data_IF_163870019576
#
_entry.id   IF_163870019576
#
_cell.length_a   1.000
_cell.length_b   1.000
_cell.length_c   1.000
_cell.angle_alpha   90.00
_cell.angle_beta   90.00
_cell.angle_gamma   90.00
#
_symmetry.space_group_name_H-M   'P 1'
#
loop_
_entity.id
_entity.type
_entity.pdbx_description
1 polymer ?
#
# COMPACT_ATOMS: atom_id res chain seq x y z
N UNK A 1 15.94 -19.85 -42.95
CA UNK A 1 15.65 -20.53 -41.81
C UNK A 1 14.74 -19.83 -40.87
N UNK A 2 13.87 -20.16 -40.80
CA UNK A 2 12.31 -19.41 -40.45
C UNK A 2 12.04 -20.06 -39.12
N UNK A 3 11.80 -18.81 -38.26
CA UNK A 3 11.83 -19.10 -36.83
C UNK A 3 10.07 -18.67 -36.95
N UNK A 4 9.58 -19.90 -36.06
CA UNK A 4 8.11 -20.26 -35.96
C UNK A 4 7.83 -19.21 -34.57
N UNK A 5 7.07 -18.49 -34.59
CA UNK A 5 6.37 -18.04 -33.45
C UNK A 5 4.78 -18.00 -33.30
N UNK A 6 5.04 -18.96 -32.18
CA UNK A 6 3.92 -19.31 -31.34
C UNK A 6 2.99 -18.23 -30.30
N UNK A 7 1.77 -18.13 -30.66
CA UNK A 7 1.18 -17.30 -29.36
C UNK A 7 0.87 -17.84 -28.50
N UNK A 8 1.05 -17.96 -27.19
CA UNK A 8 0.54 -17.84 -26.09
C UNK A 8 -1.17 -17.17 -25.88
N UNK A 9 -2.06 -18.28 -25.53
CA UNK A 9 -3.27 -17.00 -25.35
C UNK A 9 -3.32 -17.42 -23.64
N UNK A 10 -3.99 -16.05 -23.03
CA UNK A 10 -4.21 -15.83 -21.59
C UNK A 10 -5.30 -16.68 -21.45
N UNK A 11 -5.78 -17.36 -20.39
CA UNK A 11 -6.96 -18.18 -19.62
C UNK A 11 -6.59 -18.14 -17.55
N UNK A 12 -8.09 -18.15 -17.57
CA UNK A 12 -8.62 -17.06 -16.74
C UNK A 12 -8.52 -17.03 -15.55
N UNK A 13 -9.12 -15.79 -14.95
CA UNK A 13 -10.04 -15.07 -13.89
C UNK A 13 -10.73 -16.09 -12.88
N UNK A 14 -9.99 -16.39 -11.71
CA UNK A 14 -10.90 -17.38 -10.58
C UNK A 14 -12.32 -16.59 -10.33
N UNK A 15 -13.38 -17.24 -11.15
CA UNK A 15 -14.83 -16.76 -10.53
C UNK A 15 -15.46 -16.62 -8.63
N UNK A 16 -15.84 -15.85 -8.43
CA UNK A 16 -16.58 -15.56 -7.04
C UNK A 16 -17.66 -16.28 -6.66
N UNK A 17 -17.54 -17.27 -5.99
CA UNK A 17 -18.50 -17.95 -5.16
C UNK A 17 -18.59 -18.41 -4.11
N UNK A 18 -20.42 -18.05 -3.46
CA UNK A 18 -21.16 -18.63 -2.49
C UNK A 18 -20.52 -18.75 -1.44
N UNK A 19 -21.27 -17.45 -0.61
CA UNK A 19 -22.29 -17.74 1.01
C UNK A 19 -22.50 -19.01 1.43
N UNK A 20 -22.46 -19.90 2.31
CA UNK A 20 -23.28 -20.71 2.96
C UNK A 20 -24.31 -20.69 3.57
N UNK A 21 -24.96 -20.63 3.87
CA UNK A 21 -26.74 -20.55 4.59
C UNK A 21 -26.47 -21.89 5.53
N UNK A 22 -27.15 -21.87 6.70
CA UNK A 22 -27.47 -22.86 7.57
C UNK A 22 -26.98 -21.93 9.03
N UNK A 23 -28.37 -21.89 9.50
CA UNK A 23 -29.54 -22.90 10.42
C UNK A 23 -28.99 -23.03 11.58
N UNK A 24 -29.40 -22.37 12.52
CA UNK A 24 -30.45 -22.75 13.70
C UNK A 24 -29.72 -23.32 14.14
N UNK A 25 -29.26 -23.70 15.94
CA UNK A 25 -29.82 -23.67 16.96
C UNK A 25 -29.65 -22.96 18.34
N UNK A 26 -30.94 -22.91 19.05
CA UNK A 26 -31.35 -22.20 20.24
C UNK A 26 -30.47 -22.70 21.25
N UNK A 27 -30.22 -22.23 21.99
CA UNK A 27 -29.83 -22.49 23.72
C UNK A 27 -30.44 -21.73 24.48
N UNK A 28 -31.32 -21.48 25.25
CA UNK A 28 -32.79 -21.09 26.03
C UNK A 28 -31.52 -21.32 27.15
N UNK A 29 -31.64 -20.05 28.19
CA UNK A 29 -31.10 -19.98 29.36
C UNK A 29 -31.97 -18.99 30.42
N UNK A 30 -33.45 -19.71 30.56
CA UNK A 30 -33.78 -19.04 31.57
C UNK A 30 -33.35 -18.67 33.24
N UNK A 31 -33.80 -17.42 33.33
CA UNK A 31 -33.48 -17.18 34.64
C UNK A 31 -34.92 -16.35 35.01
N UNK A 32 -35.83 -17.19 36.02
CA UNK A 32 -37.15 -16.36 37.09
C UNK A 32 -36.37 -15.24 37.81
N UNK A 33 -37.46 -13.82 37.10
CA UNK A 33 -37.39 -12.89 38.15
C UNK A 33 -37.76 -13.03 39.53
N UNK A 34 -37.80 -11.72 40.28
CA UNK A 34 -38.64 -11.65 41.55
C UNK A 34 -39.82 -10.57 41.43
N UNK A 35 -40.72 -10.62 41.29
CA UNK A 35 -42.34 -9.87 41.11
C UNK A 35 -42.52 -8.73 41.76
N UNK A 36 -42.84 -7.47 41.30
CA UNK A 36 -43.50 -6.01 42.44
C UNK A 36 -44.41 -5.38 41.40
N UNK A 37 -45.61 -5.52 41.31
CA UNK A 37 -46.77 -5.11 41.00
C UNK A 37 -47.20 -4.14 39.83
N UNK A 38 -47.93 -4.32 38.92
CA UNK A 38 -49.07 -3.62 38.15
C UNK A 38 -49.75 -2.43 38.78
N UNK A 39 -50.28 -2.05 37.90
CA UNK A 39 -51.10 -2.23 36.71
C UNK A 39 -51.34 -0.66 36.06
N UNK A 40 -50.67 -0.52 34.10
CA UNK A 40 -51.41 0.51 33.37
C UNK A 40 -50.26 1.24 32.54
N UNK A 41 -50.81 1.73 31.25
CA UNK A 41 -50.76 0.88 30.28
C UNK A 41 -50.30 0.68 29.05
N UNK A 42 -50.32 0.15 27.63
CA UNK A 42 -49.26 -0.32 27.02
C UNK A 42 -48.75 0.88 26.22
N UNK A 43 -47.38 1.82 26.27
CA UNK A 43 -46.32 2.57 25.30
C UNK A 43 -46.36 1.37 24.43
N UNK A 44 -46.89 1.39 23.12
CA UNK A 44 -45.92 0.69 22.03
C UNK A 44 -44.57 1.13 21.73
N UNK A 45 -43.60 0.04 21.32
CA UNK A 45 -42.66 0.65 21.36
C UNK A 45 -42.65 1.26 20.03
N UNK A 46 -41.99 2.62 19.86
CA UNK A 46 -41.77 3.89 19.16
C UNK A 46 -40.90 2.86 18.30
N UNK A 47 -41.19 2.27 17.24
CA UNK A 47 -40.70 2.03 15.87
C UNK A 47 -39.83 2.89 15.52
N UNK A 48 -38.44 2.82 15.84
CA UNK A 48 -37.47 3.79 15.14
C UNK A 48 -37.35 4.11 14.18
N UNK A 49 -36.96 5.72 13.54
CA UNK A 49 -36.36 6.24 12.83
C UNK A 49 -37.47 5.73 11.63
N UNK A 50 -37.87 6.98 10.77
CA UNK A 50 -38.59 7.16 9.60
C UNK A 50 -37.77 6.67 8.47
N UNK A 51 -38.14 6.22 7.13
CA UNK A 51 -37.43 6.17 6.09
C UNK A 51 -37.07 7.35 5.37
N UNK A 52 -36.98 8.54 6.50
CA UNK A 52 -36.25 9.77 5.65
C UNK A 52 -35.08 9.60 6.28
N UNK A 53 -34.74 9.26 7.86
CA UNK A 53 -33.21 9.57 8.04
C UNK A 53 -32.55 8.53 6.92
N UNK A 54 -32.98 7.21 7.10
CA UNK A 54 -32.41 6.30 6.09
C UNK A 54 -31.86 6.44 5.08
N UNK A 55 -33.31 7.02 4.29
CA UNK A 55 -33.20 8.16 2.76
C UNK A 55 -32.26 8.91 2.62
N UNK A 56 -31.78 10.09 3.82
CA UNK A 56 -30.59 10.73 4.10
C UNK A 56 -29.33 10.53 4.30
N UNK A 57 -29.26 9.36 4.73
CA UNK A 57 -27.88 8.72 4.64
C UNK A 57 -26.97 7.47 3.87
N UNK A 58 -28.21 7.54 2.64
CA UNK A 58 -27.56 6.77 2.06
C UNK A 58 -27.05 8.01 0.93
N UNK A 59 -27.06 8.51 0.76
CA UNK A 59 -25.81 9.42 -0.54
C UNK A 59 -24.90 9.84 0.17
N UNK A 60 -25.06 10.23 1.12
CA UNK A 60 -23.88 10.77 2.34
C UNK A 60 -22.68 9.47 2.48
N UNK A 61 -23.60 8.31 2.88
CA UNK A 61 -22.61 6.91 3.11
C UNK A 61 -21.56 6.72 1.96
N UNK A 62 -22.42 6.68 0.70
CA UNK A 62 -21.97 6.34 -0.72
C UNK A 62 -20.57 7.16 -0.96
N UNK A 63 -20.71 8.83 -0.88
CA UNK A 63 -19.61 9.80 -1.02
C UNK A 63 -18.61 9.17 -0.04
N UNK A 64 -19.35 9.27 1.12
CA UNK A 64 -18.17 8.94 1.93
C UNK A 64 -17.19 7.60 1.58
N UNK A 65 -17.81 6.32 1.19
CA UNK A 65 -16.80 5.44 0.77
C UNK A 65 -16.25 5.61 -0.17
N UNK A 66 -16.72 6.37 -1.39
CA UNK A 66 -16.10 6.98 -2.80
C UNK A 66 -14.89 7.93 -2.40
N UNK A 67 -15.28 8.66 -1.12
CA UNK A 67 -13.88 9.64 -1.15
C UNK A 67 -12.88 8.83 -0.45
N UNK A 68 -12.95 7.86 0.48
CA UNK A 68 -11.69 6.80 1.27
C UNK A 68 -11.24 6.21 0.33
N UNK A 69 -12.11 5.94 -1.04
CA UNK A 69 -11.47 4.95 -1.95
C UNK A 69 -10.25 5.64 -2.56
N UNK A 70 -11.14 6.67 -3.30
CA UNK A 70 -10.31 7.85 -4.22
C UNK A 70 -8.86 8.05 -3.13
N UNK A 71 -8.89 8.67 -1.93
CA UNK A 71 -7.85 8.74 -1.17
C UNK A 71 -6.87 7.23 -0.73
N UNK A 72 -7.28 6.20 -0.59
CA UNK A 72 -6.72 4.92 -0.30
C UNK A 72 -5.62 4.54 -2.06
N UNK A 73 -6.45 4.86 -3.33
CA UNK A 73 -6.00 4.65 -4.29
C UNK A 73 -4.59 5.66 -4.50
N UNK A 74 -5.41 7.16 -4.13
CA UNK A 74 -4.11 7.82 -4.32
C UNK A 74 -2.74 7.38 -3.53
N UNK A 75 -3.18 7.01 -2.44
CA UNK A 75 -1.76 6.35 -1.21
C UNK A 75 -1.11 5.44 -1.71
N UNK A 76 -1.77 4.51 -2.58
CA UNK A 76 -1.15 3.13 -2.89
C UNK A 76 -0.27 3.73 -4.36
N UNK A 77 -0.61 4.62 -5.58
CA UNK A 77 -0.10 5.01 -5.97
C UNK A 77 1.26 6.00 -5.90
N UNK A 78 1.00 6.66 -4.97
CA UNK A 78 2.04 7.27 -4.02
C UNK A 78 3.31 6.03 -3.59
N UNK A 79 2.81 5.28 -2.77
CA UNK A 79 3.98 4.29 -2.39
C UNK A 79 4.63 3.45 -3.33
N UNK A 80 3.59 3.28 -4.43
CA UNK A 80 4.02 2.34 -5.39
C UNK A 80 5.18 3.18 -6.03
N UNK A 81 5.05 4.80 -6.24
CA UNK A 81 6.12 6.01 -6.71
C UNK A 81 7.90 6.08 -6.06
N UNK A 82 6.98 6.11 -4.59
CA UNK A 82 8.32 6.41 -4.03
C UNK A 82 9.31 5.03 -3.90
N UNK A 83 8.39 3.57 -3.95
CA UNK A 83 9.26 2.07 -4.03
C UNK A 83 10.04 1.97 -4.76
N UNK A 84 9.22 2.67 -5.95
CA UNK A 84 9.88 2.22 -7.05
C UNK A 84 11.88 3.77 -7.33
N UNK A 85 11.00 4.67 -6.69
CA UNK A 85 11.90 5.78 -6.35
C UNK A 85 13.34 5.56 -5.40
N UNK A 86 12.89 4.37 -4.62
CA UNK A 86 13.82 3.91 -3.16
C UNK A 86 14.65 3.11 -3.72
N UNK A 87 14.32 1.87 -4.63
CA UNK A 87 14.85 1.20 -5.18
C UNK A 87 16.04 1.16 -6.27
N UNK A 88 15.48 2.54 -6.91
CA UNK A 88 16.34 3.23 -7.83
C UNK A 88 17.46 3.76 -6.67
N UNK A 89 17.57 4.60 -6.11
CA UNK A 89 18.44 5.06 -5.38
C UNK A 89 19.28 4.01 -4.24
N UNK A 90 18.85 2.74 -4.38
CA UNK A 90 19.37 2.08 -3.60
C UNK A 90 20.38 1.28 -4.73
N UNK A 91 19.84 0.59 -5.82
CA UNK A 91 20.71 0.53 -6.88
C UNK A 91 22.23 1.30 -7.24
N UNK A 92 21.69 3.15 -7.40
CA UNK A 92 22.52 3.94 -8.09
C UNK A 92 23.91 3.36 -6.77
N UNK A 93 23.33 3.26 -5.19
CA UNK A 93 24.37 3.49 -4.12
C UNK A 93 25.33 2.31 -4.10
N UNK A 94 24.42 1.22 -4.39
CA UNK A 94 25.73 -0.23 -5.18
C UNK A 94 26.27 0.12 -6.26
N UNK A 95 25.65 0.55 -7.64
CA UNK A 95 26.57 0.48 -8.02
C UNK A 95 27.79 1.52 -8.25
N UNK A 96 27.80 2.52 -7.78
CA UNK A 96 28.34 3.44 -7.11
C UNK A 96 29.92 2.91 -6.12
N UNK A 97 29.24 2.24 -5.56
CA UNK A 97 30.63 1.66 -4.49
C UNK A 97 31.30 0.54 -5.25
N UNK A 98 30.49 -0.87 -5.94
CA UNK A 98 30.89 -1.36 -7.09
C UNK A 98 32.20 -0.56 -8.07
N UNK A 99 31.38 0.46 -9.09
CA UNK A 99 32.32 1.45 -9.75
C UNK A 99 33.64 1.47 -8.93
N UNK A 100 33.50 2.18 -7.59
CA UNK A 100 34.94 2.78 -6.69
C UNK A 100 35.55 1.93 -6.06
N UNK A 101 35.12 0.46 -6.08
CA UNK A 101 36.00 -0.63 -5.54
C UNK A 101 36.87 -1.49 -7.49
N UNK A 102 35.96 -1.64 -8.21
CA UNK A 102 36.91 -1.66 -9.51
C UNK A 102 37.25 -0.77 -9.99
N UNK A 103 37.39 0.19 -9.69
CA UNK A 103 38.14 1.34 -10.29
C UNK A 103 39.71 1.40 -10.64
N UNK A 104 40.12 0.71 -9.28
CA UNK A 104 41.93 0.41 -10.07
C UNK A 104 41.81 -0.82 -10.95
N UNK A 105 41.60 -1.73 -10.63
CA UNK A 105 40.94 -2.71 -11.59
C UNK A 105 40.74 -2.01 -13.48
N UNK A 106 40.15 -1.32 -13.24
CA UNK A 106 39.66 -1.09 -14.53
C UNK A 106 40.15 -0.14 -15.80
N UNK A 107 40.07 -0.71 -16.99
CA UNK A 107 40.97 0.00 -18.76
C UNK A 107 40.47 1.49 -18.69
N UNK A 108 41.30 2.05 -18.20
CA UNK A 108 40.65 3.65 -18.50
C UNK A 108 41.12 4.17 -20.27
N UNK A 109 41.92 2.65 -20.81
CA UNK A 109 42.66 3.64 -22.15
C UNK A 109 43.44 4.66 -22.39
N UNK A 110 43.43 5.10 -23.41
CA UNK A 110 43.67 7.27 -22.83
C UNK A 110 43.74 7.87 -21.99
N UNK A 111 43.07 7.77 -20.92
CA UNK A 111 42.56 8.21 -19.84
C UNK A 111 43.49 8.27 -18.80
N UNK A 112 44.35 6.62 -19.19
CA UNK A 112 45.33 6.55 -17.91
C UNK A 112 46.03 7.80 -17.75
N UNK A 113 46.65 8.16 -19.09
CA UNK A 113 47.64 9.00 -19.29
C UNK A 113 47.75 10.46 -17.98
N UNK A 114 46.32 10.53 -17.59
CA UNK A 114 45.49 11.95 -16.96
C UNK A 114 45.72 11.47 -15.74
N UNK A 115 47.03 12.38 -14.82
CA UNK A 115 47.25 11.97 -13.75
C UNK A 115 45.80 12.59 -12.50
N UNK A 116 45.59 11.88 -11.57
CA UNK A 116 44.90 11.75 -10.70
C UNK A 116 43.75 11.54 -11.09
N UNK A 117 43.01 10.49 -12.15
CA UNK A 117 41.89 10.69 -12.58
C UNK A 117 41.13 9.37 -12.21
N UNK A 118 41.91 8.70 -11.53
CA UNK A 118 41.30 6.94 -10.52
C UNK A 118 40.97 8.31 -9.67
N UNK A 119 41.53 9.04 -8.93
CA UNK A 119 40.96 9.34 -7.76
C UNK A 119 40.08 10.89 -7.48
N UNK A 120 39.88 11.42 -8.59
CA UNK A 120 38.42 12.45 -9.14
C UNK A 120 37.43 11.22 -9.31
N UNK A 121 37.43 10.62 -9.84
CA UNK A 121 36.36 9.10 -10.31
C UNK A 121 35.93 8.89 -9.35
N UNK A 122 36.67 8.03 -8.26
CA UNK A 122 36.67 7.52 -6.91
C UNK A 122 35.97 8.69 -6.42
N UNK A 123 36.14 10.16 -6.00
CA UNK A 123 35.65 11.25 -5.42
C UNK A 123 34.56 11.21 -5.94
N UNK A 124 34.33 11.27 -7.23
CA UNK A 124 32.99 11.76 -7.67
C UNK A 124 31.83 10.56 -7.18
N UNK A 125 32.40 8.85 -7.37
CA UNK A 125 31.32 8.45 -6.79
C UNK A 125 30.90 7.95 -5.44
N UNK A 126 32.09 8.10 -4.34
CA UNK A 126 32.07 8.99 -3.03
C UNK A 126 30.93 9.63 -3.04
N UNK A 127 30.71 10.95 -3.32
CA UNK A 127 29.95 11.78 -3.36
C UNK A 127 28.29 11.36 -4.13
N UNK A 128 28.26 10.69 -4.96
CA UNK A 128 27.00 10.81 -5.59
C UNK A 128 26.60 9.05 -4.26
N UNK A 129 27.31 8.21 -4.40
CA UNK A 129 27.07 7.13 -3.20
C UNK A 129 26.34 7.98 -1.68
N UNK A 130 27.06 9.10 -1.52
CA UNK A 130 26.99 9.73 -0.01
C UNK A 130 25.52 10.25 -0.48
N UNK A 131 25.13 10.99 -1.59
CA UNK A 131 23.95 11.63 -2.25
C UNK A 131 22.58 10.69 -2.35
N UNK A 132 22.74 9.21 -2.67
CA UNK A 132 21.90 8.66 -2.92
C UNK A 132 21.47 7.95 -1.47
N UNK A 133 22.33 7.80 -0.75
CA UNK A 133 22.17 6.93 0.48
C UNK A 133 20.99 7.86 1.36
N UNK A 134 21.50 9.12 1.62
CA UNK A 134 20.42 10.53 1.93
C UNK A 134 19.10 10.32 1.24
N UNK A 135 18.77 10.56 0.01
CA UNK A 135 17.83 10.39 -0.68
C UNK A 135 17.00 8.67 -0.51
N UNK A 136 17.73 7.83 -0.38
CA UNK A 136 17.39 6.48 -0.40
C UNK A 136 16.45 6.44 1.36
N UNK A 137 16.94 6.74 2.47
CA UNK A 137 16.89 7.43 3.54
C UNK A 137 15.27 8.12 3.76
N UNK A 138 15.77 9.38 2.73
CA UNK A 138 14.54 10.24 2.70
C UNK A 138 13.15 9.54 2.13
N UNK A 139 13.28 8.82 0.94
CA UNK A 139 12.14 8.03 0.21
C UNK A 139 11.65 6.99 1.52
N UNK A 140 12.47 5.93 2.16
CA UNK A 140 11.87 5.27 3.11
C UNK A 140 11.04 5.92 4.42
N UNK A 141 11.75 6.79 4.82
CA UNK A 141 11.00 7.90 5.81
C UNK A 141 9.19 8.23 5.07
N UNK A 142 9.11 8.69 3.52
CA UNK A 142 8.38 9.07 2.79
C UNK A 142 7.41 7.50 2.30
N UNK A 143 8.26 6.69 2.32
CA UNK A 143 6.74 5.13 2.76
C UNK A 143 6.19 4.91 3.81
N UNK A 144 7.31 5.11 4.48
CA UNK A 144 7.02 4.47 6.07
C UNK A 144 5.62 5.91 6.40
N UNK A 145 5.96 6.72 6.11
CA UNK A 145 5.07 7.70 6.59
C UNK A 145 3.41 7.72 5.43
N UNK A 146 3.91 7.56 4.43
CA UNK A 146 2.24 6.83 3.59
C UNK A 146 1.65 5.89 3.98
N UNK A 147 2.91 4.94 4.57
CA UNK A 147 2.00 3.52 5.31
C UNK A 147 1.32 3.62 6.80
N UNK A 148 1.60 4.57 7.57
CA UNK A 148 0.96 5.02 8.50
C UNK A 148 -0.34 5.92 8.44
N UNK A 149 -0.16 6.62 7.14
CA UNK A 149 -1.34 7.57 6.86
C UNK A 149 -2.33 6.30 6.16
N UNK A 150 -1.83 5.24 5.40
CA UNK A 150 -2.99 4.42 4.73
C UNK A 150 -3.69 3.52 6.14
N UNK A 151 -2.54 2.89 7.30
CA UNK A 151 -3.41 2.33 8.39
C UNK A 151 -3.94 3.08 9.56
N UNK A 152 -4.25 4.42 8.76
CA UNK A 152 -4.99 4.78 10.36
C UNK A 152 -6.20 5.69 9.67
N UNK A 153 -6.38 5.42 8.70
CA UNK A 153 -7.32 5.94 7.67
C UNK A 153 -8.64 4.79 7.13
N UNK A 154 -8.56 3.29 7.84
CA UNK A 154 -8.90 2.58 7.24
C UNK A 154 -9.47 1.67 9.04
#
# INVERSE_FOLDING_TARGET
MESKVLPIAPAPLPTLSAFPTTSDEATEWNIQSPVAKSPAPPTTPSTPSSFQDIRRWRPAAQRNLRNQWSKLSSLRTQWLSLSSTARSYATYVVNSYLSQRYMDAMELGVLTEMPDIRKKACRKLFKQQETNRSKLLSSYKDMVCTLHLCTFTS
#
